data_IF_432997630355
#
_entry.id   IF_432997630355
#
_cell.length_a   1.000
_cell.length_b   1.000
_cell.length_c   1.000
_cell.angle_alpha   90.00
_cell.angle_beta   90.00
_cell.angle_gamma   90.00
#
_symmetry.space_group_name_H-M   'P 1'
#
loop_
_entity.id
_entity.type
_entity.pdbx_description
1 polymer ?
#
# COMPACT_ATOMS: atom_id res chain seq x y z
N UNK A 1 -6.54 1.80 -27.63
CA UNK A 1 -7.25 2.48 -26.29
C UNK A 1 -6.82 2.32 -24.91
N UNK A 2 -7.04 3.41 -24.12
CA UNK A 2 -6.37 3.03 -22.65
C UNK A 2 -7.02 1.97 -22.17
N UNK A 3 -6.35 1.92 -21.46
CA UNK A 3 -6.46 0.31 -20.74
C UNK A 3 -6.46 0.56 -18.98
N UNK A 4 -7.69 -0.02 -18.32
CA UNK A 4 -7.45 0.65 -16.75
C UNK A 4 -7.51 -0.93 -16.10
N UNK A 5 -6.73 -0.85 -15.27
CA UNK A 5 -6.35 -2.04 -14.22
C UNK A 5 -6.41 -1.22 -12.54
N UNK A 6 -7.30 -2.32 -11.77
CA UNK A 6 -8.13 -2.28 -10.73
C UNK A 6 -6.07 -3.01 -10.54
N UNK A 7 -5.36 -2.80 -9.09
CA UNK A 7 -4.77 -3.56 -8.15
C UNK A 7 -5.20 -3.38 -6.75
N UNK A 8 -5.30 -4.29 -6.08
CA UNK A 8 -5.48 -4.67 -4.23
C UNK A 8 -4.55 -5.68 -4.13
N UNK A 9 -3.76 -5.26 -3.64
CA UNK A 9 -2.63 -6.00 -2.65
C UNK A 9 -2.54 -6.08 -1.05
N UNK A 10 -2.55 -7.30 -0.43
CA UNK A 10 -3.13 -7.40 1.00
C UNK A 10 -1.18 -8.11 1.33
N UNK A 11 -0.98 -7.44 2.59
CA UNK A 11 0.34 -8.48 3.24
C UNK A 11 0.12 -8.55 4.65
N UNK A 12 0.49 -9.72 5.22
CA UNK A 12 1.06 -9.91 6.60
C UNK A 12 2.28 -9.82 7.20
N UNK A 13 3.01 -9.40 8.11
CA UNK A 13 4.33 -9.50 8.43
C UNK A 13 4.64 -9.21 9.68
N UNK A 14 5.66 -9.12 10.04
CA UNK A 14 5.88 -8.40 11.33
C UNK A 14 6.47 -9.18 12.34
N UNK A 15 6.52 -10.70 12.33
CA UNK A 15 6.66 -11.83 12.64
C UNK A 15 8.59 -11.89 13.11
N UNK A 16 9.28 -10.97 12.99
CA UNK A 16 10.84 -10.69 13.70
C UNK A 16 11.34 -9.37 14.68
N UNK A 17 10.80 -9.28 15.49
CA UNK A 17 11.26 -8.36 16.38
C UNK A 17 10.09 -8.04 17.76
N UNK A 18 10.21 -6.66 17.72
CA UNK A 18 9.34 -6.16 18.81
C UNK A 18 7.75 -5.85 18.23
N UNK A 19 7.45 -6.36 17.40
CA UNK A 19 6.06 -5.98 16.44
C UNK A 19 5.54 -7.75 16.52
N UNK A 20 4.57 -7.54 17.18
CA UNK A 20 4.00 -9.29 16.84
C UNK A 20 3.23 -9.44 15.89
N UNK A 21 2.42 -8.39 15.16
CA UNK A 21 1.85 -8.35 14.26
C UNK A 21 1.51 -7.14 13.09
N UNK A 22 1.99 -7.07 11.72
CA UNK A 22 1.68 -6.33 11.27
C UNK A 22 0.98 -6.11 9.56
N UNK A 23 0.07 -6.04 9.51
CA UNK A 23 -1.01 -5.78 8.43
C UNK A 23 -0.80 -4.79 7.60
N UNK A 24 -0.58 -4.86 6.09
CA UNK A 24 -0.86 -3.66 5.02
C UNK A 24 -2.30 -4.14 3.97
N UNK A 25 -2.85 -2.66 3.59
CA UNK A 25 -3.31 -2.92 2.37
C UNK A 25 -3.15 -2.26 1.08
N UNK A 26 -3.34 -1.87 0.24
CA UNK A 26 -2.95 -1.33 -1.07
C UNK A 26 -4.40 -1.46 -2.00
N UNK A 27 -4.77 0.02 -2.19
CA UNK A 27 -6.09 -0.15 -3.26
C UNK A 27 -5.44 1.07 -4.43
N UNK A 28 -5.51 0.77 -5.62
CA UNK A 28 -4.79 1.34 -6.84
C UNK A 28 -5.39 1.21 -8.14
N UNK A 29 -5.67 2.44 -8.58
CA UNK A 29 -5.76 2.55 -10.49
C UNK A 29 -5.18 2.82 -11.09
N UNK A 30 -4.70 1.81 -11.92
CA UNK A 30 -3.53 2.07 -13.09
C UNK A 30 -4.11 2.37 -14.37
N UNK A 31 -4.11 3.48 -14.87
CA UNK A 31 -4.41 4.02 -16.18
C UNK A 31 -3.23 4.28 -16.92
N UNK A 32 -3.18 3.02 -18.04
CA UNK A 32 -1.93 3.25 -19.25
C UNK A 32 -2.60 4.12 -20.14
N UNK A 33 -2.08 5.45 -20.78
CA UNK A 33 -2.10 6.23 -21.29
C UNK A 33 -1.84 5.79 -22.96
N UNK A 34 -2.57 6.17 -23.90
CA UNK A 34 -1.88 6.37 -25.71
C UNK A 34 -0.41 6.55 -25.62
N UNK A 35 0.51 7.33 -24.98
CA UNK A 35 1.63 7.31 -24.97
C UNK A 35 2.30 6.20 -24.21
N UNK A 36 3.65 6.38 -24.23
CA UNK A 36 4.85 5.42 -23.34
C UNK A 36 4.70 5.37 -21.62
N UNK A 37 3.26 6.48 -21.42
CA UNK A 37 3.45 6.96 -19.76
C UNK A 37 2.09 5.83 -19.19
N UNK A 38 2.40 6.06 -18.04
CA UNK A 38 0.98 5.18 -17.49
C UNK A 38 0.76 5.89 -15.90
N UNK A 39 -0.24 6.01 -15.32
CA UNK A 39 0.03 7.17 -14.19
C UNK A 39 -0.92 5.96 -13.06
N UNK A 40 -0.74 6.34 -11.62
CA UNK A 40 -1.53 5.18 -10.94
C UNK A 40 -2.25 6.25 -9.32
N UNK A 41 -2.87 5.90 -9.17
CA UNK A 41 -3.59 6.61 -7.87
C UNK A 41 -4.26 5.37 -7.00
N UNK A 42 -4.08 5.52 -5.71
CA UNK A 42 -4.44 4.76 -5.11
C UNK A 42 -4.15 4.93 -2.83
N UNK A 43 -4.29 4.09 -2.82
CA UNK A 43 -4.64 4.75 -0.91
C UNK A 43 -3.76 3.07 -0.51
N UNK A 44 -2.86 3.72 0.37
CA UNK A 44 -1.68 2.18 1.31
C UNK A 44 -2.64 2.62 3.01
N UNK A 45 -2.75 1.82 3.31
CA UNK A 45 -3.10 1.72 4.97
C UNK A 45 -1.86 0.66 5.43
N UNK A 46 -1.32 0.81 6.86
CA UNK A 46 -0.38 -0.12 7.00
C UNK A 46 -1.25 0.11 8.70
N UNK A 47 -1.23 -1.24 9.27
CA UNK A 47 -1.20 -1.14 10.80
C UNK A 47 0.03 -2.12 11.61
N UNK A 48 0.61 -1.57 12.69
CA UNK A 48 1.69 -2.25 13.36
C UNK A 48 1.15 -2.33 15.03
N UNK A 49 1.04 -3.77 15.05
CA UNK A 49 0.51 -4.01 16.40
C UNK A 49 2.12 -3.77 17.06
N UNK A 50 2.24 -3.27 18.31
CA UNK A 50 3.39 -3.17 18.94
C UNK A 50 3.09 -3.72 20.51
N UNK A 51 3.30 -4.62 21.20
CA UNK A 51 3.25 -5.28 22.41
C UNK A 51 4.36 -4.81 22.98
N UNK A 52 4.14 -4.34 24.04
CA UNK A 52 5.52 -4.07 24.90
C UNK A 52 4.82 -3.65 26.32
N UNK A 53 4.75 -4.39 27.52
CA UNK A 53 4.21 -3.83 29.05
C UNK A 53 3.05 -2.99 28.82
N UNK A 54 2.08 -4.21 29.16
CA UNK A 54 0.76 -2.84 28.92
C UNK A 54 -0.01 -1.53 28.40
N UNK A 55 0.98 -1.79 27.34
CA UNK A 55 0.70 -0.56 26.34
C UNK A 55 0.20 -0.68 24.79
N UNK A 56 -0.95 -0.84 24.39
CA UNK A 56 -1.16 -1.60 23.27
C UNK A 56 -1.25 -0.41 22.25
N UNK A 57 -0.41 0.02 21.68
CA UNK A 57 -0.01 1.15 20.45
C UNK A 57 -0.70 0.51 19.07
N UNK A 58 -1.31 0.98 19.27
CA UNK A 58 -2.27 0.82 17.60
C UNK A 58 -2.15 1.68 16.55
N UNK A 59 -0.87 1.87 16.07
CA UNK A 59 -0.55 3.04 15.27
C UNK A 59 -1.11 2.15 14.09
N UNK A 60 -1.82 3.32 13.16
CA UNK A 60 -2.66 3.19 11.93
C UNK A 60 -2.22 4.19 10.92
N UNK A 61 -1.42 3.46 9.89
CA UNK A 61 -0.40 4.88 8.83
C UNK A 61 -1.31 4.69 7.64
N UNK A 62 -2.13 5.70 7.00
CA UNK A 62 -2.73 5.48 5.81
C UNK A 62 -2.49 6.94 5.24
N UNK A 63 -1.86 6.81 3.79
CA UNK A 63 -1.95 8.19 2.71
C UNK A 63 -2.35 7.46 1.76
N UNK A 64 -2.26 8.63 0.35
CA UNK A 64 -2.73 8.78 -0.63
C UNK A 64 -1.31 8.13 -1.25
N UNK A 65 -1.58 7.67 -2.38
CA UNK A 65 -0.40 6.90 -3.39
C UNK A 65 -0.81 7.35 -4.68
N UNK A 66 0.38 8.31 -5.69
CA UNK A 66 0.22 8.84 -6.56
C UNK A 66 1.80 8.43 -7.29
N UNK A 67 1.42 7.83 -9.12
CA UNK A 67 2.61 7.85 -9.50
C UNK A 67 2.58 7.78 -10.94
N UNK A 68 3.72 8.19 -11.62
CA UNK A 68 4.02 8.11 -12.94
C UNK A 68 4.60 7.51 -13.43
N UNK A 69 4.62 6.62 -14.58
CA UNK A 69 6.17 5.80 -14.75
C UNK A 69 5.93 5.57 -16.17
N UNK A 70 7.11 5.79 -17.30
CA UNK A 70 7.64 5.66 -18.27
C UNK A 70 7.87 3.98 -19.19
N UNK A 71 7.24 3.89 -19.67
CA UNK A 71 7.84 2.36 -20.83
C UNK A 71 8.72 2.86 -21.89
N UNK A 72 10.10 2.52 -21.71
CA UNK A 72 10.62 2.35 -23.34
C UNK A 72 10.79 1.49 -24.04
#
# INVERSE_FOLDING_TARGET
MPVFRLLVQADTGGYTGQADDTWSLLAAAHYQLPSQFSAIIGYKAISVNYNHDNYVYHTHLGGPAIGLSYRF
#
